data_IF_661021970309
#
_entry.id   IF_661021970309
#
_cell.length_a   1.000
_cell.length_b   1.000
_cell.length_c   1.000
_cell.angle_alpha   90.00
_cell.angle_beta   90.00
_cell.angle_gamma   90.00
#
_symmetry.space_group_name_H-M   'P 1'
#
loop_
_entity.id
_entity.type
_entity.pdbx_description
1 polymer ?
#
# COMPACT_ATOMS: atom_id res chain seq x y z
N UNK A 1 9.84 -14.34 -4.33
CA UNK A 1 9.01 -12.99 -3.52
C UNK A 1 10.02 -12.23 -3.27
N UNK A 2 9.71 -11.28 -3.40
CA UNK A 2 10.10 -9.29 -3.09
C UNK A 2 10.80 -9.26 -2.11
N UNK A 3 11.91 -9.03 -1.13
CA UNK A 3 12.50 -9.34 -0.11
C UNK A 3 11.43 -7.77 0.48
N UNK A 4 11.59 -7.04 -0.26
CA UNK A 4 11.05 -5.39 -0.23
C UNK A 4 9.29 -6.02 0.35
N UNK A 5 8.88 -6.35 -0.13
CA UNK A 5 7.72 -6.53 0.13
C UNK A 5 7.27 -7.49 1.84
N UNK A 6 8.17 -8.57 2.11
CA UNK A 6 8.41 -9.20 3.33
C UNK A 6 8.49 -8.27 4.24
N UNK A 7 9.52 -6.96 3.99
CA UNK A 7 9.54 -6.08 4.83
C UNK A 7 8.54 -5.07 5.01
N UNK A 8 7.42 -4.89 3.86
CA UNK A 8 6.69 -4.10 4.41
C UNK A 8 5.28 -4.83 4.78
N UNK A 9 5.08 -6.12 5.20
CA UNK A 9 4.67 -7.08 5.68
C UNK A 9 5.01 -7.44 7.19
N UNK A 10 6.25 -6.82 7.56
CA UNK A 10 6.10 -6.49 8.84
C UNK A 10 6.77 -5.53 9.86
N UNK A 11 6.25 -4.62 8.45
CA UNK A 11 6.59 -3.02 9.71
C UNK A 11 5.11 -2.37 9.84
N UNK A 12 5.31 -1.74 11.08
CA UNK A 12 4.66 -0.49 11.14
C UNK A 12 4.27 0.24 10.84
N UNK A 13 3.24 1.20 10.07
CA UNK A 13 3.11 2.02 8.98
C UNK A 13 2.93 3.51 9.98
N UNK A 14 2.93 3.69 10.82
CA UNK A 14 2.89 4.55 11.90
C UNK A 14 3.36 5.82 11.70
N UNK A 15 5.09 5.63 11.04
CA UNK A 15 6.06 6.18 10.83
C UNK A 15 5.60 6.64 9.43
N UNK A 16 4.68 6.39 8.62
CA UNK A 16 3.65 7.42 7.48
C UNK A 16 3.21 8.64 8.19
N UNK A 17 2.96 8.66 9.29
CA UNK A 17 2.00 9.91 10.03
C UNK A 17 2.90 10.34 10.49
N UNK A 18 4.17 9.75 10.89
CA UNK A 18 5.11 11.54 11.46
C UNK A 18 6.41 12.15 10.36
N UNK A 19 6.45 10.96 9.63
CA UNK A 19 7.18 11.75 8.68
C UNK A 19 6.74 12.39 7.57
N UNK A 20 7.00 13.54 7.25
CA UNK A 20 6.46 14.37 5.70
C UNK A 20 7.50 13.96 4.41
N UNK A 21 8.46 13.38 4.39
CA UNK A 21 9.42 13.02 3.61
C UNK A 21 9.17 11.62 3.33
N UNK A 22 8.21 10.37 3.50
CA UNK A 22 7.93 9.63 3.01
C UNK A 22 8.03 9.62 1.47
N UNK A 23 8.44 8.53 1.06
CA UNK A 23 8.51 8.32 -0.64
C UNK A 23 7.23 7.89 -0.90
N UNK A 24 5.85 8.55 -1.19
CA UNK A 24 4.87 7.88 -1.27
C UNK A 24 5.17 7.10 -2.90
N UNK A 25 5.32 7.61 -4.17
CA UNK A 25 5.68 6.98 -5.15
C UNK A 25 6.36 5.22 -4.72
N UNK A 26 7.09 5.25 -4.04
CA UNK A 26 7.81 4.05 -3.33
C UNK A 26 6.79 2.93 -3.29
N UNK A 27 5.64 3.49 -2.73
CA UNK A 27 4.98 2.14 -1.67
C UNK A 27 3.80 1.96 -2.72
N UNK A 28 3.51 2.94 -3.64
CA UNK A 28 2.65 2.81 -4.48
C UNK A 28 2.45 1.75 -5.78
N UNK A 29 4.21 2.16 -6.40
CA UNK A 29 5.01 1.18 -6.92
C UNK A 29 4.82 -0.35 -6.56
N UNK A 30 5.05 -0.63 -5.04
CA UNK A 30 5.12 -1.83 -4.75
C UNK A 30 4.04 -2.34 -4.78
N UNK A 31 3.43 -1.62 -4.24
CA UNK A 31 1.43 -2.41 -4.29
C UNK A 31 0.92 -2.24 -5.99
N UNK A 32 1.49 -1.69 -6.96
CA UNK A 32 1.30 -1.88 -7.99
C UNK A 32 2.08 -2.91 -8.63
N UNK A 33 2.96 -2.94 -8.39
CA UNK A 33 4.01 -4.84 -9.20
C UNK A 33 3.37 -5.57 -8.45
N UNK A 34 2.77 -5.95 -7.49
CA UNK A 34 1.91 -6.93 -6.57
C UNK A 34 0.40 -7.39 -6.76
N UNK A 35 -0.04 -6.07 -7.10
CA UNK A 35 -1.56 -6.52 -7.76
C UNK A 35 -1.13 -6.82 -9.39
N UNK A 36 -0.63 -6.12 -9.92
CA UNK A 36 0.08 -7.41 -11.20
C UNK A 36 0.36 -8.81 -11.40
N UNK A 37 0.84 -8.96 -10.43
CA UNK A 37 1.26 -10.19 -10.01
C UNK A 37 0.75 -11.44 -9.32
N UNK A 38 -0.87 -10.62 -8.91
CA UNK A 38 -1.93 -11.18 -8.41
C UNK A 38 -3.56 -11.22 -9.58
N UNK A 39 -4.50 -10.84 -8.70
CA UNK A 39 -5.74 -11.40 -9.11
C UNK A 39 -6.50 -10.06 -8.60
N UNK A 40 -8.03 -9.23 -8.93
CA UNK A 40 -8.75 -8.14 -8.71
C UNK A 40 -9.01 -8.45 -7.30
N UNK A 41 -8.97 -9.46 -6.36
CA UNK A 41 -8.79 -9.71 -5.08
C UNK A 41 -8.25 -8.87 -4.55
N UNK A 42 -6.97 -8.35 -4.61
CA UNK A 42 -5.89 -8.02 -3.87
C UNK A 42 -5.76 -6.36 -4.01
N UNK A 43 -6.88 -5.89 -5.33
CA UNK A 43 -6.63 -4.42 -4.73
C UNK A 43 -7.89 -3.66 -4.03
N UNK A 44 -7.24 -2.87 -3.41
CA UNK A 44 -8.02 -1.58 -2.42
C UNK A 44 -8.95 -0.86 -2.71
N UNK A 45 -10.42 -0.82 -1.99
CA UNK A 45 -11.32 0.26 -2.27
C UNK A 45 -10.87 1.33 -2.51
N UNK A 46 -11.90 1.85 -4.02
CA UNK A 46 -11.07 3.35 -4.48
C UNK A 46 -9.46 3.53 -4.77
N UNK A 47 -9.03 2.37 -5.00
CA UNK A 47 -7.45 2.38 -5.21
C UNK A 47 -6.89 3.68 -5.85
N UNK A 48 -8.02 3.69 -7.42
CA UNK A 48 -7.31 4.75 -8.25
C UNK A 48 -7.68 6.16 -7.19
N UNK A 49 -8.85 6.16 -6.94
CA UNK A 49 -9.21 7.72 -6.43
C UNK A 49 -8.17 8.23 -4.88
N UNK A 50 -8.00 7.04 -4.50
CA UNK A 50 -6.98 7.13 -3.10
C UNK A 50 -5.90 7.44 -3.72
N UNK A 51 -5.25 6.63 -4.09
CA UNK A 51 -3.66 7.04 -5.60
C UNK A 51 -3.81 8.27 -5.93
N UNK A 52 -4.30 8.71 -6.64
CA UNK A 52 -4.80 10.26 -7.50
C UNK A 52 -4.65 11.46 -6.08
N UNK A 53 -5.27 10.98 -5.11
CA UNK A 53 -5.73 12.00 -3.81
C UNK A 53 -4.27 12.09 -2.81
N UNK A 54 -3.76 10.89 -2.58
CA UNK A 54 -2.22 11.05 -2.57
C UNK A 54 -1.03 11.54 -3.16
N UNK A 55 -1.60 11.73 -4.28
CA UNK A 55 -0.33 11.52 -5.19
C UNK A 55 -0.32 13.68 -5.14
N UNK A 56 -1.50 14.29 -5.41
CA UNK A 56 -1.72 15.55 -5.41
C UNK A 56 -1.17 16.15 -3.90
N UNK A 57 -1.06 15.31 -3.19
CA UNK A 57 -0.73 16.22 -1.86
C UNK A 57 -0.58 15.07 -0.75
N UNK A 58 0.89 14.34 -1.47
CA UNK A 58 1.78 13.55 -0.36
C UNK A 58 2.07 13.94 1.44
N UNK A 59 2.19 15.52 1.30
CA UNK A 59 2.59 15.79 2.29
C UNK A 59 1.71 16.63 3.55
N UNK A 60 0.15 16.46 2.97
CA UNK A 60 -0.39 16.58 3.81
C UNK A 60 -0.76 15.11 4.74
N UNK A 61 -1.24 15.78 6.27
CA UNK A 61 -1.56 14.85 7.25
C UNK A 61 -2.66 13.55 6.59
N UNK A 62 -3.75 13.79 5.93
CA UNK A 62 -4.75 13.35 5.56
C UNK A 62 -4.19 12.34 4.30
N UNK A 63 -3.45 12.42 3.30
CA UNK A 63 -2.69 11.96 2.42
C UNK A 63 -1.90 10.90 2.94
N UNK A 64 -1.02 10.49 3.71
CA UNK A 64 -0.19 10.20 4.75
C UNK A 64 -1.50 9.00 5.48
N UNK A 65 -2.60 9.25 6.39
CA UNK A 65 -3.48 8.50 6.29
C UNK A 65 -3.82 7.79 5.66
N UNK A 66 -4.03 8.26 4.35
CA UNK A 66 -5.03 7.07 3.36
C UNK A 66 -3.85 6.57 2.94
N UNK A 67 -2.49 6.79 2.68
CA UNK A 67 -1.77 5.62 2.42
C UNK A 67 -1.64 4.60 3.09
N UNK A 68 -1.74 5.17 4.55
CA UNK A 68 -1.22 3.79 5.60
C UNK A 68 -2.55 2.96 5.57
N UNK A 69 -3.86 3.92 5.52
CA UNK A 69 -5.28 2.68 5.33
C UNK A 69 -5.11 1.85 3.84
N UNK A 70 -4.35 2.65 2.86
CA UNK A 70 -4.32 1.80 1.83
C UNK A 70 -3.96 0.60 1.76
N UNK A 71 -2.32 0.75 2.39
CA UNK A 71 -1.28 -0.54 3.05
C UNK A 71 -1.71 -1.67 3.88
N UNK A 72 -2.41 -0.80 4.84
CA UNK A 72 -3.50 -1.64 5.21
C UNK A 72 -4.26 -2.96 5.07
N UNK A 73 -5.45 -2.12 4.28
CA UNK A 73 -6.13 -3.22 3.21
C UNK A 73 -5.52 -4.00 2.24
N UNK A 74 -4.65 -3.63 1.39
CA UNK A 74 -3.75 -3.96 0.49
C UNK A 74 -3.18 -5.32 0.96
N UNK A 75 -2.21 -5.51 2.21
CA UNK A 75 -1.90 -6.79 2.96
C UNK A 75 -2.82 -7.39 3.39
N UNK A 76 -3.96 -7.29 4.03
CA UNK A 76 -4.74 -7.74 4.76
C UNK A 76 -5.69 -8.84 2.92
N UNK A 77 -5.72 -8.12 2.18
CA UNK A 77 -6.51 -8.52 1.09
C UNK A 77 -5.34 -9.52 0.32
N UNK A 78 -4.04 -9.43 0.06
CA UNK A 78 -2.77 -10.13 -0.35
C UNK A 78 -2.76 -11.43 0.10
N UNK A 79 -2.48 -11.32 1.59
CA UNK A 79 -2.63 -12.44 2.46
C UNK A 79 -3.28 -13.26 2.63
N UNK A 80 -4.82 -13.08 2.56
CA UNK A 80 -5.73 -13.89 2.17
C UNK A 80 -5.43 -14.74 0.59
N UNK A 81 -5.05 -13.98 -0.43
CA UNK A 81 -4.84 -14.19 -1.58
C UNK A 81 -3.83 -15.05 -1.67
N UNK A 82 -2.80 -15.41 -0.92
CA UNK A 82 -1.44 -16.13 -0.52
C UNK A 82 -1.59 -17.11 -0.10
N UNK A 83 -2.89 -17.12 0.60
CA UNK A 83 -3.56 -18.39 1.50
C UNK A 83 -4.17 -19.38 0.60
N UNK A 84 -4.98 -18.47 -0.60
CA UNK A 84 -6.04 -19.64 -1.36
C UNK A 84 -4.97 -20.13 -2.49
N UNK A 85 -3.71 -19.92 -2.52
CA UNK A 85 -2.24 -19.87 -3.64
C UNK A 85 -1.23 -21.21 -3.29
N UNK A 86 -1.41 -21.41 -1.76
CA UNK A 86 -1.00 -22.54 -1.59
C UNK A 86 -1.95 -23.84 -1.23
#
# INVERSE_FOLDING_TARGET
MNEEFLDILNQSWDHLLEDSTVDVDKYIMIMDQLIEESDSSVIPINYDERVEYIKAQPTRYHARVQLRELIDEFIKKYAVWKVKQA
#
